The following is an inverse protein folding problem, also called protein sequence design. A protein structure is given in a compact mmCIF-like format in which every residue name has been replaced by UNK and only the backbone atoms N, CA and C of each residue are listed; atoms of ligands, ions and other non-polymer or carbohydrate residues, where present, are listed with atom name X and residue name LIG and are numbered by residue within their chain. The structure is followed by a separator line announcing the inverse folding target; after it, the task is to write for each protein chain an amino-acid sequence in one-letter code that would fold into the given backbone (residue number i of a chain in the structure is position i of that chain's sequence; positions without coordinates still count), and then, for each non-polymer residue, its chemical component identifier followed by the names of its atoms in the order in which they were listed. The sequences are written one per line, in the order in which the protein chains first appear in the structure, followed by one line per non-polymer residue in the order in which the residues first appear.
data_IF_392937272592
#
_entry.id   IF_392937272592
#
_cell.length_a   1.000
_cell.length_b   1.000
_cell.length_c   1.000
_cell.angle_alpha   90.00
_cell.angle_beta   90.00
_cell.angle_gamma   90.00
#
_symmetry.space_group_name_H-M   'P 1'
#
loop_
_entity.id
_entity.type
_entity.pdbx_description
1 polymer ?
#
# COMPACT_ATOMS: atom_id res chain seq x y z
N UNK A 1 -7.49 37.08 4.13
CA UNK A 1 -7.79 35.50 3.66
C UNK A 1 -8.71 34.96 4.47
N UNK A 2 -9.52 34.25 4.00
CA UNK A 2 -10.85 33.65 4.20
C UNK A 2 -10.41 32.07 4.21
N UNK A 3 -10.04 30.97 4.89
CA UNK A 3 -10.01 29.58 5.14
C UNK A 3 -11.03 29.17 5.48
N UNK A 4 -11.20 27.76 4.67
CA UNK A 4 -12.06 26.98 4.34
C UNK A 4 -12.17 25.09 4.99
N UNK A 5 -13.19 24.50 5.01
CA UNK A 5 -13.02 23.06 5.34
C UNK A 5 -14.00 22.24 4.51
N UNK A 6 -13.48 21.43 3.68
CA UNK A 6 -14.24 20.91 2.88
C UNK A 6 -13.88 19.18 3.34
N UNK A 7 -14.92 18.08 3.18
CA UNK A 7 -14.40 16.99 3.19
C UNK A 7 -14.32 16.67 1.95
N UNK A 8 -12.78 16.07 1.76
CA UNK A 8 -12.49 15.18 0.49
C UNK A 8 -12.74 13.75 0.12
N UNK A 9 -12.66 12.67 1.34
CA UNK A 9 -12.48 11.70 1.63
C UNK A 9 -12.63 11.28 3.07
N UNK A 10 -13.33 9.84 3.30
CA UNK A 10 -13.58 9.44 4.31
C UNK A 10 -12.87 7.49 4.43
N UNK A 11 -11.90 7.38 4.96
CA UNK A 11 -11.16 6.15 5.00
C UNK A 11 -12.16 5.00 5.91
N UNK A 12 -12.64 3.63 5.63
CA UNK A 12 -12.73 2.81 6.74
C UNK A 12 -11.52 2.49 7.40
N UNK A 13 -11.32 1.84 8.11
CA UNK A 13 -9.90 1.12 9.31
C UNK A 13 -9.91 -0.06 8.41
N UNK A 14 -9.26 -1.24 8.35
CA UNK A 14 -9.17 -2.27 7.59
C UNK A 14 -9.83 -3.38 8.55
N UNK A 15 -10.48 -3.92 7.47
CA UNK A 15 -11.15 -5.70 8.34
C UNK A 15 -10.06 -6.52 7.81
N UNK A 16 -9.25 -6.97 9.04
CA UNK A 16 -8.64 -8.37 8.99
C UNK A 16 -8.80 -9.36 8.79
N UNK A 17 -8.20 -10.36 7.46
CA UNK A 17 -8.89 -11.61 7.42
C UNK A 17 -7.83 -12.40 8.14
N UNK A 18 -7.83 -13.33 8.50
CA UNK A 18 -6.86 -14.27 8.97
C UNK A 18 -6.50 -15.84 8.31
N UNK A 19 -7.59 -16.12 7.66
CA UNK A 19 -7.60 -17.10 6.80
C UNK A 19 -6.82 -16.83 5.47
N UNK A 20 -7.23 -15.62 4.74
CA UNK A 20 -6.43 -15.08 3.70
C UNK A 20 -5.34 -15.01 4.10
N UNK A 21 -5.15 -14.38 5.52
CA UNK A 21 -3.65 -14.28 5.76
C UNK A 21 -2.25 -15.43 5.78
N UNK A 22 -3.27 -16.19 6.70
CA UNK A 22 -2.07 -17.76 6.64
C UNK A 22 -2.11 -18.51 5.16
N UNK A 23 -3.62 -18.38 4.81
CA UNK A 23 -3.36 -18.82 2.78
C UNK A 23 -2.35 -17.90 2.05
N UNK A 24 -2.42 -16.93 2.42
CA UNK A 24 -0.94 -16.21 1.59
C UNK A 24 0.10 -16.07 2.11
N UNK A 25 0.38 -16.41 3.40
CA UNK A 25 1.58 -16.37 4.06
C UNK A 25 2.18 -18.05 3.59
N UNK A 26 1.61 -18.92 3.53
CA UNK A 26 1.41 -20.21 3.17
C UNK A 26 2.18 -20.29 1.73
N UNK A 27 1.29 -19.22 0.79
CA UNK A 27 1.94 -19.82 -0.37
C UNK A 27 3.19 -18.48 -0.53
N UNK A 28 3.19 -17.16 0.27
CA UNK A 28 4.57 -16.49 0.27
C UNK A 28 6.05 -17.13 0.78
N UNK A 29 5.68 -18.15 1.91
CA UNK A 29 7.28 -19.05 1.99
C UNK A 29 7.44 -20.13 0.94
N UNK A 30 6.03 -21.03 0.68
CA UNK A 30 6.16 -21.68 -0.64
C UNK A 30 6.88 -21.34 -1.90
N UNK A 31 6.94 -19.57 -2.32
CA UNK A 31 7.43 -18.94 -2.79
C UNK A 31 8.90 -18.61 -2.83
N UNK A 32 8.91 -17.87 -1.95
CA UNK A 32 10.44 -17.58 -1.20
C UNK A 32 10.32 -16.59 -1.08
N UNK A 33 11.84 -15.41 -0.45
CA UNK A 33 11.84 -14.02 -0.75
C UNK A 33 12.36 -13.90 -2.02
N UNK A 34 12.86 -12.41 -2.24
CA UNK A 34 13.27 -12.58 -3.48
C UNK A 34 15.08 -12.34 -3.33
N UNK A 35 15.64 -12.52 -4.83
CA UNK A 35 17.09 -12.49 -4.53
C UNK A 35 17.53 -11.58 -5.57
N UNK A 36 18.52 -10.78 -5.37
CA UNK A 36 18.78 -9.38 -6.49
C UNK A 36 19.64 -9.81 -6.84
N UNK A 37 20.11 -9.95 -8.63
CA UNK A 37 21.00 -10.04 -9.46
C UNK A 37 22.40 -8.98 -9.10
N UNK A 38 23.68 -9.27 -9.45
CA UNK A 38 24.98 -8.37 -9.20
C UNK A 38 24.64 -6.97 -10.08
N UNK A 39 23.74 -7.61 -10.96
CA UNK A 39 23.61 -5.70 -11.55
C UNK A 39 22.70 -4.96 -10.36
N UNK A 40 21.80 -5.19 -9.70
CA UNK A 40 20.88 -4.72 -8.93
C UNK A 40 22.01 -4.16 -7.52
N UNK A 41 22.73 -5.33 -7.20
CA UNK A 41 23.49 -4.39 -6.11
C UNK A 41 25.02 -3.98 -6.72
N UNK A 42 25.13 -4.26 -7.80
CA UNK A 42 26.75 -3.01 -8.70
C UNK A 42 25.61 -1.65 -8.64
N UNK A 43 24.74 -1.53 -9.15
CA UNK A 43 23.91 -0.11 -8.74
C UNK A 43 23.28 0.65 -7.57
N UNK A 44 23.22 -0.38 -6.78
CA UNK A 44 23.26 -0.13 -4.95
C UNK A 44 24.58 0.81 -4.49
N UNK A 45 25.77 -0.36 -4.93
CA UNK A 45 27.29 0.10 -4.75
C UNK A 45 27.66 1.41 -5.58
N UNK A 46 26.95 1.09 -6.52
CA UNK A 46 27.34 2.85 -7.16
C UNK A 46 26.70 4.05 -6.58
N UNK A 47 25.25 4.09 -6.46
CA UNK A 47 24.98 5.12 -5.15
C UNK A 47 25.53 5.54 -4.13
N UNK A 48 26.13 4.17 -3.32
CA UNK A 48 26.85 4.62 -2.27
C UNK A 48 28.30 5.69 -2.64
N UNK A 49 29.05 5.11 -3.67
CA UNK A 49 30.02 5.93 -4.52
C UNK A 49 29.80 6.55 -4.29
N UNK A 50 28.89 7.26 -5.05
CA UNK A 50 28.46 8.67 -5.56
C UNK A 50 28.01 9.07 -4.22
N UNK A 51 27.72 9.08 -3.27
CA UNK A 51 27.92 9.91 -2.11
C UNK A 51 28.72 9.76 -1.34
N UNK A 52 29.61 9.49 -1.56
CA UNK A 52 31.08 9.38 -0.85
C UNK A 52 31.09 8.42 0.20
N UNK A 53 30.46 7.36 0.20
CA UNK A 53 30.00 6.15 1.10
C UNK A 53 31.03 5.35 0.80
N UNK A 54 31.53 4.64 1.28
CA UNK A 54 32.00 2.95 1.51
C UNK A 54 30.92 1.76 1.16
N UNK A 55 31.06 1.32 -0.29
CA UNK A 55 30.20 0.83 -1.22
C UNK A 55 29.84 -0.57 0.29
N UNK A 56 28.46 -1.26 0.46
CA UNK A 56 28.75 -1.84 0.80
C UNK A 56 28.24 -3.59 0.15
N UNK A 57 29.41 -4.68 0.50
CA UNK A 57 28.87 -5.87 -0.24
C UNK A 57 27.84 -5.94 -0.84
N UNK A 58 26.58 -6.20 0.32
CA UNK A 58 25.37 -5.62 0.55
C UNK A 58 24.52 -4.46 0.88
N UNK A 59 24.28 -3.98 -0.48
CA UNK A 59 23.72 -2.46 -0.49
C UNK A 59 22.43 -2.51 0.07
N UNK A 60 21.46 -3.00 0.16
CA UNK A 60 20.00 -3.50 0.47
C UNK A 60 20.00 -3.84 2.20
N UNK A 61 18.63 -3.35 2.36
CA UNK A 61 18.46 -3.66 4.13
C UNK A 61 18.33 -5.35 3.76
N UNK A 62 18.67 -5.92 5.31
CA UNK A 62 18.22 -7.75 5.47
C UNK A 62 17.05 -8.09 5.07
N UNK A 63 15.82 -7.36 5.64
CA UNK A 63 14.51 -7.12 5.37
C UNK A 63 13.88 -7.80 3.64
N UNK A 64 14.96 -7.38 2.75
CA UNK A 64 14.07 -7.25 1.24
C UNK A 64 14.36 -8.85 0.82
N UNK A 65 15.21 -9.29 1.66
CA UNK A 65 15.83 -10.94 1.07
C UNK A 65 15.14 -11.89 2.41
N UNK A 66 14.49 -12.01 3.25
CA UNK A 66 14.15 -12.62 4.41
C UNK A 66 12.77 -12.46 4.43
N UNK A 67 11.96 -13.61 4.79
CA UNK A 67 10.64 -13.72 5.15
C UNK A 67 10.35 -13.27 6.21
N UNK A 68 9.26 -12.33 6.85
CA UNK A 68 8.75 -12.05 7.98
C UNK A 68 7.51 -12.76 8.04
N UNK A 69 6.95 -13.62 9.37
CA UNK A 69 5.69 -13.57 9.40
C UNK A 69 5.01 -12.48 9.97
N UNK A 70 3.51 -13.14 9.88
CA UNK A 70 2.89 -12.08 9.67
C UNK A 70 2.41 -11.14 11.45
N UNK A 71 2.65 -11.97 12.45
CA UNK A 71 3.12 -11.86 13.87
C UNK A 71 4.48 -11.19 14.12
N UNK A 72 5.84 -11.18 13.56
CA UNK A 72 6.71 -10.69 13.49
C UNK A 72 6.50 -9.34 12.74
N UNK A 73 5.62 -8.70 11.68
CA UNK A 73 5.30 -7.76 11.47
C UNK A 73 4.42 -7.07 11.83
N UNK A 74 3.94 -7.68 12.18
CA UNK A 74 2.37 -6.56 13.16
C UNK A 74 3.25 -6.20 14.73
N UNK A 75 4.16 -7.50 15.07
CA UNK A 75 4.77 -6.95 16.66
C UNK A 75 6.16 -5.61 16.12
N UNK A 76 6.74 -5.49 14.89
CA UNK A 76 7.50 -4.51 14.85
C UNK A 76 6.56 -3.65 14.63
N UNK A 77 5.97 -3.67 13.83
CA UNK A 77 4.77 -2.31 13.70
C UNK A 77 4.37 -1.48 15.21
N UNK A 78 3.57 -2.18 15.59
CA UNK A 78 3.34 -2.15 17.03
C UNK A 78 4.38 -1.44 17.61
N UNK A 79 5.90 -2.10 17.96
CA UNK A 79 6.61 -1.24 18.61
C UNK A 79 6.80 0.14 18.57
N UNK A 80 6.70 0.41 17.12
CA UNK A 80 6.77 2.29 16.90
C UNK A 80 5.35 2.85 17.37
N UNK A 81 4.89 2.18 17.74
CA UNK A 81 3.12 2.93 17.52
C UNK A 81 2.89 3.32 19.14
N UNK A 82 2.25 4.34 19.82
CA UNK A 82 1.68 4.71 20.54
C UNK A 82 0.50 3.48 20.95
N UNK A 83 0.50 3.09 22.38
CA UNK A 83 -0.26 1.94 22.88
C UNK A 83 -1.81 2.14 22.31
N UNK A 84 -2.22 3.38 22.11
CA UNK A 84 -3.94 3.53 22.03
C UNK A 84 -4.03 3.92 20.74
N UNK A 85 -2.95 3.66 19.56
CA UNK A 85 -3.29 3.25 18.05
C UNK A 85 -3.22 2.17 17.43
N UNK A 86 -4.60 2.19 17.21
CA UNK A 86 -4.76 0.35 16.99
C UNK A 86 -4.88 0.22 15.76
N UNK A 87 -4.92 1.18 14.58
CA UNK A 87 -4.75 1.47 13.01
C UNK A 87 -3.49 2.01 12.83
N UNK A 88 -3.00 1.67 11.60
CA UNK A 88 -1.55 1.89 10.82
C UNK A 88 -1.91 1.98 9.58
N UNK A 89 -1.49 2.96 8.74
CA UNK A 89 -1.69 3.22 7.27
C UNK A 89 -2.71 3.91 6.44
N UNK A 90 -2.80 4.45 5.15
CA UNK A 90 -3.66 4.44 5.01
C UNK A 90 -3.64 4.46 3.39
N UNK A 91 -4.50 3.26 2.63
CA UNK A 91 -4.42 2.76 1.25
C UNK A 91 -5.81 1.90 0.95
N UNK A 92 -6.12 1.95 0.25
CA UNK A 92 -7.83 1.85 -0.51
C UNK A 92 -7.81 0.42 -0.51
N UNK A 93 -6.85 -0.46 -0.27
CA UNK A 93 -7.61 -1.98 -0.04
C UNK A 93 -8.42 -2.05 1.04
N UNK A 94 -7.89 -0.85 2.11
CA UNK A 94 -9.23 -1.04 3.73
C UNK A 94 -10.31 -0.89 3.41
N UNK A 95 -10.67 -0.11 2.29
CA UNK A 95 -12.28 0.32 1.63
C UNK A 95 -12.57 -1.37 1.03
N UNK A 96 -12.08 -1.57 0.19
CA UNK A 96 -12.62 -3.24 0.18
C UNK A 96 -12.66 -3.91 0.57
N UNK A 97 -11.87 -3.82 1.96
CA UNK A 97 -11.67 -5.00 3.35
C UNK A 97 -12.96 -5.21 3.77
N UNK A 98 -14.17 -4.30 3.13
CA UNK A 98 -15.59 -4.31 4.19
C UNK A 98 -16.71 -4.98 3.12
N UNK A 99 -16.17 -5.10 1.93
CA UNK A 99 -16.73 -5.74 0.90
C UNK A 99 -16.63 -7.28 0.46
N UNK A 100 -15.62 -7.53 0.86
CA UNK A 100 -15.17 -8.82 0.53
C UNK A 100 -14.06 -9.21 1.54
N UNK A 101 -13.49 -10.71 1.69
CA UNK A 101 -12.16 -11.54 2.35
C UNK A 101 -11.14 -10.71 1.47
N UNK A 102 -10.66 -10.12 2.23
CA UNK A 102 -9.28 -9.50 1.72
C UNK A 102 -7.69 -10.00 2.78
N UNK A 103 -6.66 -9.57 1.89
CA UNK A 103 -5.38 -9.93 1.92
C UNK A 103 -4.12 -8.83 1.40
N UNK A 104 -3.65 -7.96 2.26
CA UNK A 104 -2.54 -7.26 1.82
C UNK A 104 -1.48 -8.24 1.69
N UNK A 105 -0.43 -7.78 0.90
CA UNK A 105 0.68 -9.08 0.58
C UNK A 105 1.33 -7.49 0.38
N UNK A 106 2.93 -7.80 1.28
CA UNK A 106 3.84 -7.38 1.00
C UNK A 106 5.32 -8.13 0.64
N UNK A 107 5.39 -8.05 -0.26
CA UNK A 107 6.30 -8.74 -1.14
C UNK A 107 8.01 -8.16 -0.85
N UNK A 108 8.87 -7.60 -1.34
CA UNK A 108 9.84 -6.11 -1.00
C UNK A 108 9.98 -5.11 -1.92
N UNK A 109 10.63 -3.82 -1.42
CA UNK A 109 10.91 -3.19 -2.39
C UNK A 109 12.44 -2.38 -1.85
N UNK A 110 13.27 -3.51 -2.82
CA UNK A 110 14.65 -2.91 -2.18
C UNK A 110 14.77 -1.64 -1.82
N UNK A 111 15.75 -1.65 -0.71
CA UNK A 111 16.04 0.19 -0.34
C UNK A 111 17.24 -0.23 0.29
N UNK A 112 17.99 1.02 -0.12
CA UNK A 112 19.76 1.12 0.22
C UNK A 112 19.81 0.70 1.57
N UNK A 113 21.19 -0.12 2.12
CA UNK A 113 21.04 -0.04 3.94
C UNK A 113 21.69 1.37 4.51
N UNK A 114 21.27 2.04 5.16
CA UNK A 114 22.10 3.34 5.99
C UNK A 114 23.53 2.68 6.37
N UNK A 115 24.39 3.21 6.03
CA UNK A 115 25.97 3.38 6.65
C UNK A 115 25.79 3.22 8.14
N UNK A 116 24.95 4.15 8.91
CA UNK A 116 25.00 4.42 9.91
C UNK A 116 23.48 4.46 10.86
N UNK A 117 23.45 4.06 11.63
CA UNK A 117 21.74 4.35 12.53
C UNK A 117 21.65 6.03 12.14
N UNK A 118 20.91 6.34 12.01
CA UNK A 118 20.15 7.54 11.49
C UNK A 118 20.37 8.11 10.46
N UNK A 119 21.11 7.62 9.46
CA UNK A 119 21.53 8.04 7.89
C UNK A 119 20.54 7.81 7.23
N UNK A 120 20.20 8.99 6.31
CA UNK A 120 19.06 8.75 5.38
C UNK A 120 19.53 9.15 3.65
N UNK A 121 19.03 8.14 3.14
CA UNK A 121 19.92 8.42 1.67
C UNK A 121 18.87 9.97 1.08
N UNK A 122 19.29 10.10 -0.01
CA UNK A 122 18.83 11.43 -0.43
C UNK A 122 17.09 10.40 -0.98
N UNK A 123 15.91 11.35 -1.20
CA UNK A 123 14.99 10.58 -1.52
C UNK A 123 15.52 10.57 -3.55
N UNK A 124 16.00 10.91 -4.16
CA UNK A 124 16.52 10.43 -5.60
C UNK A 124 17.15 9.15 -5.65
N UNK A 125 17.92 8.53 -4.85
CA UNK A 125 18.24 7.27 -4.44
C UNK A 125 17.44 6.69 -4.64
N UNK A 126 15.80 6.57 -3.85
CA UNK A 126 15.24 5.52 -3.36
C UNK A 126 14.37 5.36 -5.06
N UNK A 127 13.84 6.52 -5.73
CA UNK A 127 13.50 6.51 -7.10
C UNK A 127 14.27 6.05 -8.00
N UNK A 128 15.34 5.91 -7.93
CA UNK A 128 17.10 5.81 -8.96
C UNK A 128 16.66 4.00 -8.85
N UNK A 129 16.59 3.42 -7.59
CA UNK A 129 15.73 2.01 -7.59
C UNK A 129 14.70 1.79 -8.00
N UNK A 130 13.87 2.56 -7.87
CA UNK A 130 12.42 2.47 -8.04
C UNK A 130 12.48 2.45 -9.75
N UNK A 131 13.63 2.80 -10.93
CA UNK A 131 13.26 2.94 -11.98
C UNK A 131 13.85 1.32 -12.61
N UNK A 132 14.44 0.61 -11.91
CA UNK A 132 16.04 -0.47 -12.21
C UNK A 132 14.85 -1.44 -12.12
N UNK A 133 14.66 -2.45 -13.21
CA UNK A 133 13.99 -3.49 -13.28
C UNK A 133 14.68 -4.64 -12.13
N UNK A 134 15.90 -4.60 -12.66
CA UNK A 134 16.69 -5.86 -11.68
C UNK A 134 16.66 -5.89 -10.48
N UNK A 135 15.93 -4.58 -9.61
CA UNK A 135 15.77 -4.31 -8.49
C UNK A 135 14.25 -4.27 -8.37
N UNK A 136 13.37 -3.88 -8.91
CA UNK A 136 12.25 -3.54 -8.76
C UNK A 136 11.44 -5.08 -9.07
N UNK A 137 12.05 -5.76 -10.16
CA UNK A 137 11.18 -6.85 -11.20
C UNK A 137 11.16 -8.43 -9.86
N UNK A 138 12.56 -8.94 -9.22
CA UNK A 138 12.46 -9.89 -8.06
C UNK A 138 11.14 -9.77 -6.99
N UNK A 139 11.14 -8.48 -6.79
CA UNK A 139 9.62 -7.92 -5.40
C UNK A 139 8.57 -8.22 -6.41
N UNK A 140 8.66 -7.95 -7.81
CA UNK A 140 6.95 -7.82 -8.22
C UNK A 140 7.13 -9.34 -8.97
N UNK A 141 7.41 -10.14 -8.84
CA UNK A 141 7.34 -11.65 -9.22
C UNK A 141 7.46 -12.25 -7.87
N UNK A 142 7.95 -12.22 -7.00
CA UNK A 142 7.35 -12.70 -5.84
C UNK A 142 5.84 -12.65 -5.48
N UNK A 143 5.65 -11.52 -5.59
CA UNK A 143 4.18 -10.61 -5.40
C UNK A 143 3.13 -11.86 -6.33
N UNK A 144 3.35 -11.08 -7.31
CA UNK A 144 2.65 -11.84 -8.64
C UNK A 144 2.35 -13.60 -8.46
N UNK A 145 3.26 -14.42 -8.07
CA UNK A 145 3.42 -15.50 -7.70
C UNK A 145 2.85 -15.79 -6.72
N UNK A 146 2.76 -15.25 -5.44
CA UNK A 146 2.09 -15.32 -4.20
C UNK A 146 0.79 -15.07 -4.57
N UNK A 147 0.29 -14.08 -5.20
CA UNK A 147 -1.07 -13.37 -5.32
C UNK A 147 -1.56 -14.78 -6.32
N UNK A 148 -1.06 -15.22 -7.73
CA UNK A 148 -1.22 -15.78 -8.68
C UNK A 148 -1.86 -17.57 -7.18
N UNK A 149 -0.67 -18.23 -6.39
CA UNK A 149 -1.23 -19.60 -6.00
C UNK A 149 -2.46 -19.27 -4.64
N UNK A 150 -2.06 -17.87 -4.54
CA UNK A 150 -3.21 -17.33 -3.31
C UNK A 150 -4.67 -17.76 -4.54
N UNK A 151 -5.06 -17.44 -5.31
CA UNK A 151 -6.04 -17.29 -5.94
C UNK A 151 -6.23 -19.49 -6.56
N UNK A 152 -5.52 -19.44 -7.04
CA UNK A 152 -5.75 -21.22 -7.44
C UNK A 152 -5.97 -21.71 -5.90
N UNK A 153 -5.78 -21.70 -4.89
CA UNK A 153 -5.83 -22.25 -3.68
C UNK A 153 -7.30 -22.01 -3.16
N UNK A 154 -8.07 -20.68 -3.19
CA UNK A 154 -9.11 -20.58 -3.58
C UNK A 154 -9.90 -20.98 -3.86
N UNK A 155 -9.73 -21.27 -5.19
CA UNK A 155 -10.53 -21.82 -6.17
C UNK A 155 -10.13 -23.54 -6.07
N UNK A 156 -9.29 -24.11 -5.62
CA UNK A 156 -9.15 -25.50 -5.82
C UNK A 156 -8.88 -25.93 -4.52
N UNK A 157 -8.49 -25.68 -3.16
CA UNK A 157 -8.66 -26.65 -1.92
C UNK A 157 -10.05 -26.62 -1.19
N UNK A 158 -10.33 -27.28 -0.81
CA UNK A 158 -11.64 -27.44 -0.09
C UNK A 158 -11.56 -26.65 1.05
N UNK A 159 -12.73 -26.30 1.07
CA UNK A 159 -12.60 -25.03 2.59
C UNK A 159 -11.90 -23.32 2.33
N UNK A 160 -11.24 -23.54 1.68
CA UNK A 160 -10.17 -22.38 1.92
C UNK A 160 -11.31 -21.12 2.11
N UNK A 161 -11.92 -21.23 0.34
CA UNK A 161 -12.62 -19.85 0.84
C UNK A 161 -13.89 -19.75 1.25
N UNK A 162 -14.56 -21.16 2.11
CA UNK A 162 -15.67 -20.88 2.85
C UNK A 162 -14.84 -20.20 3.78
N UNK A 163 -13.64 -20.53 4.63
CA UNK A 163 -13.05 -20.20 5.86
C UNK A 163 -12.70 -18.83 5.84
N UNK A 164 -12.62 -18.17 5.00
CA UNK A 164 -12.13 -16.33 4.62
C UNK A 164 -13.44 -16.03 4.64
N UNK A 165 -14.91 -16.61 3.43
CA UNK A 165 -15.82 -15.97 3.73
C UNK A 165 -16.59 -16.45 4.82
N UNK A 166 -16.26 -17.55 5.90
CA UNK A 166 -17.00 -17.31 7.54
C UNK A 166 -16.64 -16.04 8.07
N UNK A 167 -15.05 -16.37 8.61
CA UNK A 167 -14.75 -14.91 9.01
C UNK A 167 -14.87 -13.91 8.67
N UNK A 168 -15.02 -13.55 7.60
CA UNK A 168 -15.48 -12.16 6.98
C UNK A 168 -16.89 -12.19 7.51
N UNK A 169 -17.97 -12.74 6.84
CA UNK A 169 -19.48 -12.69 7.56
C UNK A 169 -19.00 -12.64 9.39
N UNK A 170 -18.60 -13.41 9.99
CA UNK A 170 -18.32 -13.26 11.70
C UNK A 170 -18.41 -11.10 12.08
N UNK A 171 -16.90 -11.02 11.19
CA UNK A 171 -16.51 -10.43 11.47
C UNK A 171 -17.40 -8.92 11.26
N UNK A 172 -18.40 -8.68 10.34
CA UNK A 172 -19.22 -7.35 10.01
C UNK A 172 -20.68 -7.99 10.36
N UNK A 173 -20.90 -9.08 11.30
CA UNK A 173 -21.75 -9.67 11.77
C UNK A 173 -23.26 -9.99 10.48
N UNK A 174 -22.89 -10.81 9.48
CA UNK A 174 -23.87 -11.27 8.45
C UNK A 174 -23.22 -10.58 7.03
N UNK A 175 -22.35 -10.24 6.81
CA UNK A 175 -21.67 -9.57 5.97
C UNK A 175 -21.96 -8.30 5.27
N UNK A 176 -21.91 -7.95 4.11
CA UNK A 176 -22.43 -6.50 3.76
C UNK A 176 -23.97 -6.11 4.22
N UNK A 177 -23.77 -5.30 4.92
CA UNK A 177 -25.17 -4.66 5.56
C UNK A 177 -25.16 -5.60 7.06
N UNK A 178 -24.64 -6.01 7.44
CA UNK A 178 -24.68 -7.21 8.88
C UNK A 178 -24.37 -6.12 9.96
N UNK A 179 -24.70 -6.74 11.48
CA UNK A 179 -24.96 -5.76 12.52
C UNK A 179 -23.38 -5.06 12.49
N UNK A 180 -22.21 -5.57 12.63
CA UNK A 180 -21.40 -4.82 12.58
C UNK A 180 -20.21 -4.63 11.27
N UNK A 181 -20.93 -4.47 10.09
CA UNK A 181 -20.37 -3.91 8.79
C UNK A 181 -20.51 -2.47 8.75
N UNK A 182 -19.13 -1.52 8.39
CA UNK A 182 -18.83 -0.32 8.50
C UNK A 182 -19.52 -0.18 7.16
N UNK A 183 -20.78 1.02 6.74
CA UNK A 183 -21.07 1.24 5.68
C UNK A 183 -20.17 2.23 4.92
N UNK A 184 -20.43 2.85 3.88
CA UNK A 184 -20.11 3.89 3.16
C UNK A 184 -19.84 5.43 4.14
N UNK A 185 -18.21 5.99 4.61
CA UNK A 185 -18.65 6.76 5.74
C UNK A 185 -19.37 8.42 5.28
N UNK A 186 -19.12 8.36 4.26
CA UNK A 186 -19.71 9.53 2.87
C UNK A 186 -21.46 9.47 2.87
N UNK A 187 -22.05 10.62 2.55
CA UNK A 187 -23.67 10.77 2.23
C UNK A 187 -23.28 10.27 0.85
N UNK A 188 -24.70 9.28 1.14
CA UNK A 188 -25.00 8.77 -1.01
C UNK A 188 -24.80 9.91 -1.82
N UNK A 189 -25.27 10.93 -1.41
CA UNK A 189 -25.46 12.32 -2.24
C UNK A 189 -24.78 13.23 -1.99
N UNK A 190 -22.89 12.59 -1.56
CA UNK A 190 -21.76 13.24 -1.04
C UNK A 190 -21.14 13.67 -2.54
N UNK A 191 -21.13 15.16 -3.01
CA UNK A 191 -20.71 15.70 -4.43
C UNK A 191 -19.26 15.88 -4.08
N UNK A 192 -18.20 14.86 -5.01
CA UNK A 192 -16.73 14.78 -4.90
C UNK A 192 -16.32 15.75 -5.58
N UNK A 193 -15.19 16.22 -4.94
CA UNK A 193 -14.31 17.50 -4.77
C UNK A 193 -13.29 17.41 -5.85
N UNK A 194 -14.04 17.66 -7.23
CA UNK A 194 -13.45 17.33 -8.89
C UNK A 194 -13.16 18.74 -9.41
N UNK A 195 -13.79 19.71 -8.59
CA UNK A 195 -13.58 21.01 -8.90
C UNK A 195 -12.77 22.28 -8.02
N UNK A 196 -12.43 21.03 -7.28
CA UNK A 196 -11.05 21.95 -6.44
C UNK A 196 -10.31 22.81 -7.48
N UNK A 197 -9.49 24.03 -7.08
CA UNK A 197 -8.48 24.80 -7.67
C UNK A 197 -7.68 23.75 -8.45
N UNK A 198 -7.41 23.37 -8.76
CA UNK A 198 -6.49 22.09 -9.63
C UNK A 198 -5.88 22.24 -11.01
N UNK A 199 -4.78 23.01 -11.48
CA UNK A 199 -4.43 22.73 -12.60
C UNK A 199 -5.22 21.63 -13.87
N UNK A 200 -6.36 22.23 -14.59
CA UNK A 200 -6.76 21.19 -15.43
C UNK A 200 -5.99 21.32 -17.43
N UNK A 201 -5.55 20.74 -17.48
CA UNK A 201 -4.90 20.62 -18.73
C UNK A 201 -6.11 20.72 -19.96
N UNK A 202 -6.44 21.62 -20.94
CA UNK A 202 -7.57 21.72 -21.47
C UNK A 202 -6.96 21.66 -23.01
N UNK A 203 -7.73 20.82 -23.81
CA UNK A 203 -7.38 20.99 -25.28
C UNK A 203 -8.19 22.23 -26.01
N UNK A 204 -7.85 22.93 -26.52
CA UNK A 204 -8.44 24.07 -27.05
C UNK A 204 -8.37 24.53 -28.61
N UNK A 205 -8.89 25.06 -29.50
CA UNK A 205 -8.92 25.05 -30.95
C UNK A 205 -7.60 26.03 -31.16
N UNK A 206 -7.04 26.54 -29.81
CA UNK A 206 -6.02 27.45 -30.09
C UNK A 206 -4.62 26.40 -29.25
N UNK A 207 -5.18 25.58 -28.95
CA UNK A 207 -3.57 24.57 -28.36
C UNK A 207 -3.68 23.70 -27.26
N UNK A 208 -2.79 23.25 -26.54
CA UNK A 208 -3.06 22.52 -25.14
C UNK A 208 -3.09 23.93 -23.99
N UNK A 209 -3.73 24.37 -23.28
CA UNK A 209 -3.62 25.23 -22.69
C UNK A 209 -4.02 24.40 -20.80
N UNK A 210 -3.76 25.52 -19.99
CA UNK A 210 -4.22 25.07 -18.71
C UNK A 210 -5.44 26.18 -18.23
N UNK A 211 -6.44 25.43 -17.42
CA UNK A 211 -7.22 26.27 -16.36
C UNK A 211 -7.84 26.10 -15.48
N UNK A 212 -8.03 26.82 -14.07
CA UNK A 212 -8.21 26.74 -13.12
C UNK A 212 -9.95 26.60 -12.99
N UNK A 213 -10.63 25.06 -12.73
CA UNK A 213 -12.03 25.31 -12.77
C UNK A 213 -12.66 26.43 -11.78
N UNK A 214 -13.49 26.77 -11.78
CA UNK A 214 -14.94 27.00 -11.28
C UNK A 214 -15.73 26.28 -10.98
N UNK A 215 -15.69 26.43 -9.30
CA UNK A 215 -16.09 25.42 -8.53
C UNK A 215 -17.60 25.78 -8.74
N UNK A 216 -18.27 24.76 -8.51
CA UNK A 216 -19.82 24.46 -8.33
C UNK A 216 -20.30 25.27 -7.44
N UNK A 217 -21.42 25.88 -7.61
CA UNK A 217 -22.88 26.86 -6.50
C UNK A 217 -22.89 25.15 -5.09
N UNK A 218 -22.66 26.00 -4.71
CA UNK A 218 -22.76 25.15 -3.08
C UNK A 218 -21.86 24.02 -2.73
N UNK A 219 -20.64 23.63 -3.55
CA UNK A 219 -19.59 23.21 -3.43
C UNK A 219 -18.04 23.48 -2.65
N UNK A 220 -18.58 25.26 -2.95
CA UNK A 220 -17.10 26.36 -2.80
C UNK A 220 -16.07 25.93 -2.09
N UNK A 221 -15.49 26.80 -1.56
CA UNK A 221 -13.99 26.45 -0.98
C UNK A 221 -14.34 25.40 0.24
N UNK A 222 -15.55 25.04 0.44
CA UNK A 222 -15.72 24.47 1.90
C UNK A 222 -16.71 25.30 3.02
N UNK A 223 -16.83 24.79 4.32
CA UNK A 223 -17.58 25.74 5.04
C UNK A 223 -16.63 26.56 5.59
N UNK A 224 -16.99 28.26 6.37
CA UNK A 224 -15.69 28.95 6.49
C UNK A 224 -15.15 27.96 7.59
N UNK A 225 -13.72 28.24 8.63
CA UNK A 225 -13.33 27.62 9.26
C UNK A 225 -13.40 29.07 10.40
#
# INVERSE_FOLDING_TARGET
CGAFVRWVTKTRVGLPNTAMTELTWANLQAVGAPSYSEEALKFGRAIQRELGLEPMADPFIPGVTHLTSPEENEAKLRDGLPPWQKHLSADDYVEYSWHCPTVRLLAARPRLRPPTPGYAYPAWAYNALGGLPAAVDPGMFVAGRTMALTLLDLAAKPGALQAAQAEFRERTGGGVGGTQWVGPLLPKDFEPPIDLRWPEYVSTPRGEEWCIPTPREGTGAGEAL
#
